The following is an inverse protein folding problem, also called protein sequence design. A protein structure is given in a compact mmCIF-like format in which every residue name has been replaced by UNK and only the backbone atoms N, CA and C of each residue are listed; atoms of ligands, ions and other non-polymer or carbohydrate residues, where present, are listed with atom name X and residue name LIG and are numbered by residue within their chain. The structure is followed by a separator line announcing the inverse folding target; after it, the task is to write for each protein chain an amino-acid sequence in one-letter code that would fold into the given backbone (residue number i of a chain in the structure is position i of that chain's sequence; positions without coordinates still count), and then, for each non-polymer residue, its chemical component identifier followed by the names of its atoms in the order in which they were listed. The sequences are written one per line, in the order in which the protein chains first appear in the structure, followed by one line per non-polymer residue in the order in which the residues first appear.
data_IF_902337417845
#
_entry.id   IF_902337417845
#
_cell.length_a   1.000
_cell.length_b   1.000
_cell.length_c   1.000
_cell.angle_alpha   90.00
_cell.angle_beta   90.00
_cell.angle_gamma   90.00
#
_symmetry.space_group_name_H-M   'P 1'
#
loop_
_entity.id
_entity.type
_entity.pdbx_description
1 polymer ?
#
# COMPACT_ATOMS: atom_id res chain seq x y z
N UNK A 1 0.89 6.87 3.18
CA UNK A 1 1.95 6.33 4.30
C UNK A 1 2.67 6.60 5.73
N UNK A 2 3.61 7.54 5.05
CA UNK A 2 3.72 7.83 7.25
C UNK A 2 2.81 8.15 8.23
N UNK A 3 1.83 9.25 7.30
CA UNK A 3 0.72 9.25 8.35
C UNK A 3 -0.32 8.53 8.89
N UNK A 4 -0.37 7.51 8.19
CA UNK A 4 -0.95 5.90 8.54
C UNK A 4 -0.15 5.64 9.29
N UNK A 5 1.38 5.06 9.28
CA UNK A 5 2.45 4.30 10.45
C UNK A 5 1.91 4.98 11.46
N UNK A 6 2.01 6.63 11.39
CA UNK A 6 2.38 7.30 12.79
C UNK A 6 1.11 7.36 13.44
N UNK A 7 -0.36 7.28 12.97
CA UNK A 7 -1.55 7.07 13.28
C UNK A 7 -1.88 5.36 14.60
N UNK A 8 -1.46 4.66 13.22
CA UNK A 8 -1.17 2.93 13.72
C UNK A 8 -0.48 3.17 15.14
N UNK A 9 0.86 3.54 14.75
CA UNK A 9 1.88 3.12 15.76
C UNK A 9 1.15 4.62 17.43
N UNK A 10 0.92 5.25 16.99
CA UNK A 10 0.47 6.34 18.36
C UNK A 10 -0.67 5.14 18.95
N UNK A 11 -2.10 4.42 18.49
CA UNK A 11 -2.90 3.57 18.87
C UNK A 11 -2.07 2.43 19.47
N UNK A 12 -1.07 1.85 19.32
CA UNK A 12 -0.44 1.08 19.66
C UNK A 12 0.68 1.17 21.09
N UNK A 13 1.21 2.37 20.98
CA UNK A 13 1.44 3.30 21.86
C UNK A 13 0.66 3.13 23.26
N UNK A 14 -0.64 3.74 23.14
CA UNK A 14 -2.20 3.86 23.92
C UNK A 14 -2.45 2.43 24.85
N UNK A 15 -2.63 1.90 23.49
CA UNK A 15 -2.72 0.16 24.13
C UNK A 15 -1.36 -0.48 25.22
N UNK A 16 -0.78 -0.08 24.77
CA UNK A 16 0.51 -0.39 25.69
C UNK A 16 0.56 0.11 26.92
N UNK A 17 0.21 1.35 26.98
CA UNK A 17 0.26 2.18 28.01
C UNK A 17 -1.06 1.28 29.00
N UNK A 18 -2.19 0.91 28.47
CA UNK A 18 -3.40 0.76 29.17
C UNK A 18 -2.71 -0.79 29.60
N UNK A 19 -2.15 -1.40 29.23
CA UNK A 19 -1.73 -2.77 29.72
C UNK A 19 -0.88 -2.67 30.93
N UNK A 20 0.37 -2.04 30.58
CA UNK A 20 1.01 -1.93 31.95
C UNK A 20 0.10 -1.00 32.95
N UNK A 21 -0.99 -0.26 32.97
CA UNK A 21 -1.93 -0.12 34.13
C UNK A 21 -2.22 -1.51 34.13
N UNK A 22 -3.14 -2.18 33.29
CA UNK A 22 -3.74 -3.26 33.74
C UNK A 22 -2.54 -4.35 34.69
N UNK A 23 -1.44 -4.53 34.16
CA UNK A 23 -0.78 -5.18 34.66
C UNK A 23 0.05 -4.51 36.27
N UNK A 24 -0.25 -3.27 36.36
CA UNK A 24 0.25 -2.62 37.96
C UNK A 24 -0.87 -2.80 38.49
N UNK A 25 -2.14 -2.66 38.40
CA UNK A 25 -3.19 -2.78 39.11
C UNK A 25 -3.87 -4.34 39.39
N UNK A 26 -3.46 -5.19 38.67
CA UNK A 26 -3.54 -6.69 39.23
C UNK A 26 -2.25 -7.05 40.11
N UNK A 27 -0.92 -6.90 40.16
CA UNK A 27 0.19 -6.55 41.32
C UNK A 27 -0.89 -5.90 42.46
N UNK A 28 -0.95 -4.96 42.42
CA UNK A 28 -1.50 -4.13 43.53
C UNK A 28 -2.91 -4.95 44.01
N UNK A 29 -4.00 -5.72 43.26
CA UNK A 29 -4.92 -6.42 44.17
C UNK A 29 -4.40 -7.57 44.95
N UNK A 30 -3.38 -8.41 43.90
CA UNK A 30 -2.47 -9.67 44.55
C UNK A 30 -2.38 -9.18 45.93
N UNK A 31 -1.84 -8.66 45.91
CA UNK A 31 -1.27 -7.76 47.23
C UNK A 31 -1.74 -7.61 47.86
N UNK A 32 -2.94 -6.73 47.88
CA UNK A 32 -4.09 -6.28 49.03
C UNK A 32 -4.85 -7.54 49.59
N UNK A 33 -5.31 -8.59 48.27
CA UNK A 33 -5.45 -9.71 49.16
C UNK A 33 -4.77 -10.29 49.84
N UNK A 34 -3.80 -10.60 49.71
CA UNK A 34 -2.74 -11.38 50.64
C UNK A 34 -2.80 -11.08 51.97
N UNK A 35 -2.73 -9.30 52.06
CA UNK A 35 -2.75 -8.49 53.28
C UNK A 35 -3.75 -9.29 54.24
N UNK A 36 -4.97 -9.30 53.23
CA UNK A 36 -6.53 -9.55 53.59
C UNK A 36 -6.35 -10.97 54.34
N UNK A 37 -5.60 -11.58 53.69
CA UNK A 37 -5.62 -13.20 54.15
C UNK A 37 -4.52 -13.41 55.21
N UNK A 38 -3.40 -12.60 55.31
CA UNK A 38 -2.60 -12.39 56.36
C UNK A 38 -3.66 -12.21 57.96
N UNK A 39 -4.33 -10.98 57.82
CA UNK A 39 -5.28 -10.31 58.97
C UNK A 39 -6.29 -11.34 59.48
N UNK A 40 -7.12 -12.39 58.35
CA UNK A 40 -8.01 -12.56 58.57
C UNK A 40 -7.38 -13.78 59.72
N UNK A 41 -5.90 -14.99 59.11
CA UNK A 41 -4.92 -15.54 59.58
C UNK A 41 -4.90 -15.18 61.13
N UNK A 42 -4.98 -13.45 61.41
CA UNK A 42 -4.44 -13.51 63.20
C UNK A 42 -5.78 -13.36 63.80
N UNK A 43 -7.01 -12.51 63.20
CA UNK A 43 -7.91 -13.06 64.07
C UNK A 43 -8.13 -14.39 64.45
N UNK A 44 -8.02 -15.19 63.91
CA UNK A 44 -7.97 -16.37 63.93
C UNK A 44 -7.18 -17.30 65.63
N UNK A 45 -5.77 -16.18 65.19
CA UNK A 45 -4.92 -16.52 66.76
C UNK A 45 -5.09 -15.65 67.77
N UNK A 46 -5.86 -14.54 67.80
CA UNK A 46 -6.46 -13.61 68.65
C UNK A 46 -7.42 -12.61 68.49
N UNK A 47 -8.26 -13.44 68.68
CA UNK A 47 -9.56 -12.17 68.73
C UNK A 47 -9.70 -10.50 69.63
N UNK A 48 -9.85 -10.01 69.17
CA UNK A 48 -9.58 -8.40 69.59
C UNK A 48 -10.23 -7.51 68.54
N UNK A 49 -11.05 -6.83 69.31
CA UNK A 49 -11.50 -5.72 68.55
C UNK A 49 -10.73 -5.04 67.58
N UNK A 50 -9.92 -4.86 68.19
CA UNK A 50 -8.56 -4.31 67.05
C UNK A 50 -7.86 -4.95 65.40
N UNK A 51 -8.08 -6.31 65.73
CA UNK A 51 -8.14 -7.02 64.76
C UNK A 51 -9.11 -6.99 63.54
N UNK A 52 -10.39 -6.81 64.14
CA UNK A 52 -11.45 -6.96 63.38
C UNK A 52 -11.71 -5.57 62.58
N UNK A 53 -11.10 -4.62 63.22
CA UNK A 53 -11.19 -2.96 62.37
C UNK A 53 -10.31 -3.14 61.87
N UNK A 54 -8.92 -4.39 61.79
CA UNK A 54 -7.51 -4.01 60.75
C UNK A 54 -8.20 -5.33 59.58
N UNK A 55 -9.17 -6.17 59.39
CA UNK A 55 -9.81 -6.62 58.79
C UNK A 55 -10.54 -6.21 57.71
N UNK A 56 -11.50 -5.34 58.27
CA UNK A 56 -12.43 -4.34 58.06
C UNK A 56 -11.90 -3.24 57.07
N UNK A 57 -10.56 -2.72 57.65
CA UNK A 57 -9.79 -1.70 56.17
C UNK A 57 -9.11 -2.68 55.83
N UNK A 58 -8.74 -3.56 55.85
CA UNK A 58 -7.83 -4.36 54.43
C UNK A 58 -9.20 -5.04 53.11
N UNK A 59 -10.12 -5.31 53.78
CA UNK A 59 -10.77 -5.37 53.23
C UNK A 59 -11.36 -4.67 52.11
N UNK A 60 -11.66 -3.41 52.69
CA UNK A 60 -12.34 -2.15 51.73
C UNK A 60 -11.35 -2.04 50.35
N UNK A 61 -9.45 -1.76 51.44
CA UNK A 61 -8.42 -2.09 50.22
C UNK A 61 -8.60 -2.75 48.70
N UNK A 62 -8.80 -4.13 49.43
CA UNK A 62 -8.56 -5.09 48.32
C UNK A 62 -10.10 -5.24 47.37
N UNK A 63 -11.23 -4.07 47.78
CA UNK A 63 -12.48 -4.03 47.27
C UNK A 63 -12.29 -2.73 46.07
N UNK A 64 -11.47 -1.71 46.53
CA UNK A 64 -10.80 -0.74 46.05
C UNK A 64 -9.96 -1.05 44.95
N UNK A 65 -9.12 -2.16 44.93
CA UNK A 65 -8.12 -2.39 44.28
C UNK A 65 -8.89 -3.14 43.05
N UNK A 66 -9.31 -3.87 43.46
CA UNK A 66 -10.54 -4.48 42.55
C UNK A 66 -11.04 -3.86 41.81
N UNK A 67 -12.22 -2.77 42.12
CA UNK A 67 -12.65 -1.36 41.23
C UNK A 67 -11.93 -1.19 40.49
N UNK A 68 -10.30 -0.56 40.86
CA UNK A 68 -9.33 -0.07 40.01
C UNK A 68 -8.91 -1.04 38.91
N UNK A 69 -8.87 -2.25 38.96
CA UNK A 69 -8.27 -3.61 38.00
C UNK A 69 -9.59 -3.35 37.50
N UNK A 70 -10.78 -3.51 37.31
CA UNK A 70 -11.84 -3.71 36.63
C UNK A 70 -11.96 -2.11 35.25
N UNK A 71 -11.61 -0.99 35.78
CA UNK A 71 -11.73 0.43 35.42
C UNK A 71 -9.99 0.29 34.34
N UNK A 72 -9.32 -0.03 35.24
CA UNK A 72 -7.97 -0.40 33.97
C UNK A 72 -8.32 -1.54 32.89
N UNK A 73 -9.25 -2.36 33.06
CA UNK A 73 -9.27 -3.42 32.34
C UNK A 73 -10.44 -2.98 30.97
N UNK A 74 -11.15 -1.89 31.39
CA UNK A 74 -12.01 -1.52 30.91
C UNK A 74 -11.48 -0.29 29.47
N UNK A 75 -10.65 0.45 30.25
CA UNK A 75 -9.66 1.51 29.23
C UNK A 75 -9.06 0.45 28.30
N UNK A 76 -8.41 -0.39 28.43
CA UNK A 76 -7.28 -1.45 27.69
C UNK A 76 -8.37 -1.91 26.85
N UNK A 77 -9.29 -2.46 26.93
CA UNK A 77 -10.21 -2.83 26.36
C UNK A 77 -11.22 -1.90 25.01
N UNK A 78 -11.22 -0.72 25.78
CA UNK A 78 -11.96 0.28 24.93
C UNK A 78 -10.36 0.81 23.86
N UNK A 79 -9.30 0.81 24.50
CA UNK A 79 -7.65 0.94 23.86
C UNK A 79 -7.73 0.24 22.16
N UNK A 80 -8.30 -1.16 22.68
CA UNK A 80 -8.01 -1.88 22.00
C UNK A 80 -8.82 -1.72 20.97
N UNK A 81 -9.83 -1.81 21.20
CA UNK A 81 -11.26 -1.91 20.15
C UNK A 81 -11.11 -0.60 19.44
N UNK A 82 -10.58 0.65 19.67
CA UNK A 82 -10.46 1.95 19.03
C UNK A 82 -8.87 1.27 17.93
N UNK A 83 -7.78 0.48 18.69
CA UNK A 83 -6.70 0.02 17.91
C UNK A 83 -7.49 -0.74 16.29
N UNK A 84 -8.56 -1.22 16.69
CA UNK A 84 -8.98 -2.69 15.68
C UNK A 84 -9.77 -1.79 15.13
N UNK A 85 -10.29 -1.29 15.04
CA UNK A 85 -11.66 -0.95 13.92
C UNK A 85 -10.64 0.19 12.97
N UNK A 86 -9.36 1.26 13.76
CA UNK A 86 -8.64 1.94 12.95
C UNK A 86 -8.05 0.97 11.92
N UNK A 87 -7.30 -0.26 12.66
CA UNK A 87 -6.33 -1.32 12.12
C UNK A 87 -6.93 -2.00 10.66
N UNK A 88 -8.34 -2.15 10.54
CA UNK A 88 -9.26 -2.87 9.90
C UNK A 88 -9.15 -1.69 8.60
N UNK A 89 -10.03 -0.56 9.08
CA UNK A 89 -10.20 0.62 8.04
C UNK A 89 -8.92 0.76 7.45
N UNK A 90 -8.03 1.28 7.95
CA UNK A 90 -6.58 1.25 7.28
C UNK A 90 -6.01 0.76 6.69
N UNK A 91 -6.38 -0.73 6.56
CA UNK A 91 -5.78 -1.84 5.40
C UNK A 91 -6.94 -1.92 4.82
N UNK A 92 -8.42 -2.03 4.79
CA UNK A 92 -8.95 -2.11 3.45
C UNK A 92 -8.98 -1.45 2.71
N UNK A 93 -8.56 -0.18 2.97
CA UNK A 93 -7.80 1.50 2.09
C UNK A 93 -6.21 1.23 1.57
N UNK A 94 -5.74 0.54 2.31
CA UNK A 94 -4.67 0.29 1.46
C UNK A 94 -4.88 -0.72 0.74
N UNK A 95 -5.53 -1.85 0.85
CA UNK A 95 -5.84 -2.82 -0.13
C UNK A 95 -6.42 -2.01 -1.40
N UNK A 96 -7.41 -1.02 -1.15
CA UNK A 96 -7.97 -0.40 -2.40
C UNK A 96 -6.99 -0.18 -3.11
N UNK A 97 -6.18 1.28 -2.29
CA UNK A 97 -4.83 1.97 -3.13
C UNK A 97 -4.12 1.12 -4.26
N UNK A 98 -4.18 -0.25 -3.54
CA UNK A 98 -2.94 -1.10 -4.69
C UNK A 98 -3.74 -1.50 -5.70
N UNK A 99 -5.17 -2.00 -5.24
CA UNK A 99 -5.63 -2.01 -6.32
C UNK A 99 -5.98 -1.18 -7.65
N UNK A 100 -6.23 0.04 -7.37
CA UNK A 100 -6.45 1.38 -8.04
C UNK A 100 -5.08 1.65 -8.74
N UNK A 101 -3.96 1.62 -8.28
CA UNK A 101 -2.06 1.77 -8.30
C UNK A 101 -2.08 0.33 -9.65
N UNK A 102 -2.58 -0.68 -9.41
CA UNK A 102 -1.95 -1.46 -10.29
C UNK A 102 -2.80 -1.72 -11.42
N UNK A 103 -4.63 -0.89 -11.83
CA UNK A 103 -5.12 -0.40 -12.63
C UNK A 103 -4.53 0.63 -13.50
N UNK A 104 -4.13 1.26 -12.76
CA UNK A 104 -3.29 2.39 -13.60
C UNK A 104 -2.41 2.48 -14.08
N UNK A 105 -1.48 1.43 -13.86
CA UNK A 105 -0.03 0.84 -14.64
C UNK A 105 -0.41 0.10 -15.83
N UNK A 106 -1.70 -1.19 -15.69
CA UNK A 106 -2.50 -1.81 -16.60
C UNK A 106 -3.10 -0.67 -17.78
N UNK A 107 -3.32 0.23 -16.79
CA UNK A 107 -3.77 1.31 -18.23
C UNK A 107 -2.86 2.02 -19.00
N UNK A 108 -2.15 2.46 -18.59
CA UNK A 108 -0.73 3.09 -18.88
C UNK A 108 -0.10 2.10 -20.13
N UNK A 109 -0.02 0.81 -19.23
CA UNK A 109 0.12 -0.54 -20.64
C UNK A 109 -0.38 -0.86 -21.49
N UNK A 110 -1.70 -0.80 -21.57
CA UNK A 110 -2.44 -0.54 -22.54
C UNK A 110 -2.20 0.71 -23.60
N UNK A 111 -2.04 1.88 -23.38
CA UNK A 111 -1.74 2.97 -23.55
C UNK A 111 -0.22 2.52 -24.49
N UNK A 112 0.91 2.13 -23.77
CA UNK A 112 1.87 2.26 -24.32
C UNK A 112 1.81 1.08 -25.77
N UNK A 113 1.09 -0.23 -25.56
CA UNK A 113 0.96 -1.01 -26.50
C UNK A 113 0.18 -0.82 -27.57
N UNK A 114 -1.00 0.49 -27.55
CA UNK A 114 -1.45 0.82 -28.72
C UNK A 114 -0.83 2.08 -29.49
N UNK A 115 0.28 3.04 -28.76
CA UNK A 115 0.94 4.02 -29.18
C UNK A 115 2.10 2.98 -29.87
N UNK A 116 2.48 1.93 -29.59
CA UNK A 116 3.78 0.96 -30.61
C UNK A 116 2.88 0.29 -31.52
N UNK A 117 1.81 0.23 -31.68
CA UNK A 117 0.81 -0.58 -32.44
C UNK A 117 0.59 0.43 -33.68
N UNK A 118 0.21 1.81 -33.22
CA UNK A 118 0.16 2.68 -34.16
C UNK A 118 1.22 3.07 -34.76
N UNK A 119 2.42 3.41 -33.74
CA UNK A 119 3.99 3.55 -34.67
C UNK A 119 4.54 2.85 -35.82
N UNK A 120 4.24 1.89 -35.37
CA UNK A 120 4.28 0.45 -36.48
C UNK A 120 3.54 1.09 -37.68
N UNK A 121 2.18 0.92 -37.80
CA UNK A 121 1.37 1.46 -38.79
C UNK A 121 1.75 2.53 -39.41
N UNK A 122 2.22 3.40 -38.72
CA UNK A 122 2.51 4.63 -39.42
C UNK A 122 4.00 4.42 -40.06
N UNK A 123 4.90 3.73 -39.34
CA UNK A 123 5.98 3.69 -39.91
C UNK A 123 5.90 2.72 -41.47
N UNK A 124 5.07 1.58 -41.14
CA UNK A 124 4.76 0.77 -42.44
C UNK A 124 4.03 1.76 -43.47
N UNK A 125 3.19 2.49 -43.70
CA UNK A 125 2.75 3.32 -44.35
C UNK A 125 3.71 4.73 -45.37
N UNK A 126 5.01 4.64 -44.81
CA UNK A 126 6.25 5.65 -45.33
C UNK A 126 6.66 4.89 -46.32
N UNK A 127 6.49 4.06 -46.94
CA UNK A 127 6.80 3.19 -47.72
C UNK A 127 6.01 2.85 -49.02
N UNK A 128 4.67 3.55 -48.72
CA UNK A 128 3.21 3.55 -49.81
C UNK A 128 3.87 4.33 -51.25
N UNK A 129 4.33 5.70 -50.35
CA UNK A 129 4.98 6.60 -51.28
C UNK A 129 6.23 6.08 -52.56
N UNK A 130 6.73 5.28 -52.07
CA UNK A 130 8.44 4.71 -52.55
C UNK A 130 7.58 3.18 -53.43
N UNK A 131 6.73 3.27 -53.18
CA UNK A 131 6.14 1.28 -53.81
C UNK A 131 5.26 2.55 -55.02
N UNK A 132 4.92 3.56 -54.83
CA UNK A 132 4.07 4.04 -55.85
C UNK A 132 4.91 4.88 -57.00
N UNK A 133 6.26 5.30 -56.73
CA UNK A 133 6.88 5.65 -57.41
C UNK A 133 7.63 5.16 -58.67
N UNK A 134 7.97 3.52 -57.76
CA UNK A 134 8.47 2.59 -58.38
C UNK A 134 7.52 2.12 -59.93
N UNK A 135 6.15 2.01 -59.57
CA UNK A 135 5.20 1.20 -60.43
C UNK A 135 5.62 2.22 -61.36
N UNK A 136 6.04 3.74 -61.40
CA UNK A 136 5.71 4.22 -62.39
C UNK A 136 6.92 4.55 -63.00
N UNK A 137 7.95 3.61 -63.08
CA UNK A 137 9.31 3.70 -63.63
C UNK A 137 9.06 2.94 -64.50
N UNK A 138 9.49 3.59 -65.95
CA UNK A 138 9.39 3.37 -67.58
C UNK A 138 10.89 3.46 -68.05
N UNK A 139 11.79 2.17 -68.52
CA UNK A 139 12.69 2.40 -69.38
C UNK A 139 12.55 2.77 -70.25
N UNK A 140 11.59 2.59 -71.27
CA UNK A 140 11.84 3.27 -72.46
C UNK A 140 11.86 4.57 -72.47
N UNK A 141 10.55 5.28 -71.96
CA UNK A 141 10.64 6.95 -71.58
C UNK A 141 12.25 7.28 -70.89
N UNK A 142 12.79 6.61 -69.98
CA UNK A 142 13.85 7.09 -68.76
C UNK A 142 14.83 7.09 -70.54
N UNK A 143 15.15 5.68 -71.50
CA UNK A 143 16.14 5.76 -72.56
C UNK A 143 15.70 6.95 -73.24
N UNK A 144 14.30 7.19 -73.64
CA UNK A 144 13.90 8.18 -74.98
C UNK A 144 14.64 9.94 -74.23
N UNK A 145 14.58 9.94 -72.96
CA UNK A 145 15.19 11.07 -72.31
C UNK A 145 16.58 11.04 -72.18
N UNK A 146 16.82 10.38 -71.87
CA UNK A 146 19.07 10.15 -72.18
C UNK A 146 19.10 10.78 -73.45
N UNK A 147 18.48 9.78 -74.57
CA UNK A 147 18.83 10.06 -75.99
C UNK A 147 18.67 11.31 -76.72
N UNK A 148 17.67 11.81 -75.88
CA UNK A 148 17.27 12.90 -76.47
C UNK A 148 18.15 14.37 -76.18
N UNK A 149 18.74 14.13 -74.81
CA UNK A 149 19.94 14.87 -74.04
C UNK A 149 21.56 14.74 -74.92
N UNK A 150 21.52 13.40 -74.81
CA UNK A 150 22.86 12.90 -75.29
C UNK A 150 23.24 12.42 -76.96
N UNK A 151 22.16 12.59 -77.88
CA UNK A 151 22.40 12.35 -78.94
C UNK A 151 23.46 12.78 -79.72
N UNK A 152 24.60 12.23 -80.24
CA UNK A 152 25.30 12.90 -81.07
C UNK A 152 24.97 13.19 -83.10
N UNK A 153 23.51 12.36 -82.89
CA UNK A 153 23.30 12.40 -84.56
C UNK A 153 22.38 11.80 -85.36
N UNK A 154 21.20 11.65 -85.40
CA UNK A 154 20.10 10.46 -86.16
C UNK A 154 20.67 9.72 -87.69
N UNK A 155 21.57 10.55 -88.12
CA UNK A 155 21.55 9.77 -89.60
C UNK A 155 22.74 8.78 -89.68
N UNK A 156 22.42 7.90 -90.45
CA UNK A 156 23.53 6.67 -90.25
C UNK A 156 23.75 6.63 -91.83
N UNK A 157 25.24 6.23 -91.86
CA UNK A 157 26.20 6.35 -93.08
C UNK A 157 25.49 5.69 -93.96
N UNK A 158 26.13 6.35 -95.10
CA UNK A 158 26.09 5.53 -96.38
C UNK A 158 27.48 5.01 -96.72
N UNK A 159 27.35 4.20 -98.21
CA UNK A 159 28.49 3.68 -98.90
C UNK A 159 28.84 4.75 -99.88
N UNK A 160 30.12 5.16 -100.04
CA UNK A 160 30.29 5.98 -101.24
C UNK A 160 30.21 5.35 -102.39
N UNK A 161 30.05 5.90 -103.31
CA UNK A 161 30.07 5.69 -104.92
C UNK A 161 31.25 5.58 -105.45
N UNK A 162 32.01 4.97 -105.99
CA UNK A 162 33.29 4.14 -106.82
C UNK A 162 33.17 4.82 -108.46
#
# INVERSE_FOLDING_TARGET
MKKFDHSITDLRKQLAGCYTAVEKARKALAERQKDLDLKTLQLETKLSTKVEEEIRKARRKSTQAGDELMRCVDLYNQAQSKWFEEMVTTSLELERLEVERIEMIRQHLCQYTTLRHETDMFNQSTMQPVDHLLHTVDPAKDRELWVKEHMTGSVRPVNMEI
#
